data_IF_778669694060
#
_entry.id   IF_778669694060
#
_cell.length_a   1.000
_cell.length_b   1.000
_cell.length_c   1.000
_cell.angle_alpha   90.00
_cell.angle_beta   90.00
_cell.angle_gamma   90.00
#
_symmetry.space_group_name_H-M   'P 1'
#
loop_
_entity.id
_entity.type
_entity.pdbx_description
1 polymer ?
2 non-polymer ?
3 water ?
#
# COMPACT_ATOMS: atom_id res chain seq x y z
N UNK A 5 -12.17 -13.65 -3.27
CA UNK A 5 -11.93 -12.33 -2.64
C UNK A 5 -12.76 -11.21 -3.29
N UNK A 6 -13.41 -11.52 -4.42
CA UNK A 6 -13.83 -10.47 -5.36
C UNK A 6 -15.17 -9.83 -5.07
N UNK A 7 -16.08 -10.58 -4.45
CA UNK A 7 -17.36 -10.01 -4.04
C UNK A 7 -17.12 -8.92 -3.00
N UNK A 8 -16.23 -9.21 -2.06
CA UNK A 8 -15.87 -8.25 -1.00
C UNK A 8 -15.23 -6.97 -1.59
N UNK A 9 -14.31 -7.15 -2.54
CA UNK A 9 -13.72 -6.02 -3.25
C UNK A 9 -14.77 -5.29 -4.10
N UNK A 10 -15.62 -6.05 -4.78
CA UNK A 10 -16.68 -5.45 -5.61
C UNK A 10 -17.68 -4.61 -4.80
N UNK A 11 -18.09 -5.11 -3.63
CA UNK A 11 -19.00 -4.36 -2.75
C UNK A 11 -18.40 -3.05 -2.27
N UNK A 12 -17.13 -3.09 -1.87
CA UNK A 12 -16.40 -1.89 -1.45
C UNK A 12 -16.36 -0.91 -2.61
N UNK A 13 -15.98 -1.38 -3.79
CA UNK A 13 -15.88 -0.47 -4.93
C UNK A 13 -17.25 0.16 -5.25
N UNK A 14 -18.32 -0.64 -5.18
CA UNK A 14 -19.68 -0.14 -5.48
C UNK A 14 -20.13 0.93 -4.49
N UNK A 15 -19.85 0.70 -3.20
CA UNK A 15 -20.08 1.68 -2.13
C UNK A 15 -19.40 3.01 -2.43
N UNK A 16 -18.20 2.94 -3.00
CA UNK A 16 -17.39 4.12 -3.28
C UNK A 16 -17.83 4.88 -4.54
N UNK A 17 -18.78 4.33 -5.29
CA UNK A 17 -19.24 4.95 -6.53
C UNK A 17 -18.33 4.68 -7.71
N UNK A 18 -17.45 3.68 -7.58
CA UNK A 18 -16.64 3.23 -8.70
C UNK A 18 -17.52 2.30 -9.53
N UNK A 19 -17.72 2.64 -10.80
CA UNK A 19 -18.55 1.83 -11.68
C UNK A 19 -17.69 0.80 -12.40
N UNK A 20 -16.71 1.29 -13.15
CA UNK A 20 -15.82 0.43 -13.92
C UNK A 20 -14.59 0.07 -13.11
N UNK A 21 -14.41 -1.23 -12.89
CA UNK A 21 -13.27 -1.78 -12.14
C UNK A 21 -12.75 -3.08 -12.79
N UNK A 22 -11.43 -3.20 -12.86
CA UNK A 22 -10.75 -4.38 -13.37
C UNK A 22 -9.84 -4.87 -12.24
N UNK A 23 -10.18 -6.00 -11.61
CA UNK A 23 -9.37 -6.53 -10.52
C UNK A 23 -8.26 -7.43 -11.08
N UNK A 24 -7.02 -7.09 -10.74
CA UNK A 24 -5.86 -7.86 -11.21
C UNK A 24 -4.97 -8.29 -10.03
N UNK A 25 -4.05 -9.24 -10.27
CA UNK A 25 -3.07 -9.60 -9.25
C UNK A 25 -2.16 -8.44 -8.83
N UNK A 26 -1.64 -8.55 -7.62
CA UNK A 26 -0.63 -7.64 -7.12
C UNK A 26 0.46 -8.49 -6.47
N UNK A 27 1.74 -8.09 -6.61
CA UNK A 27 2.84 -8.88 -6.04
C UNK A 27 3.08 -8.69 -4.52
N UNK A 28 2.10 -8.13 -3.81
CA UNK A 28 2.09 -8.09 -2.34
C UNK A 28 0.98 -9.02 -1.83
N UNK A 29 1.34 -9.91 -0.91
CA UNK A 29 0.38 -10.87 -0.37
C UNK A 29 -0.81 -10.15 0.27
N UNK A 30 -2.01 -10.68 0.04
CA UNK A 30 -3.23 -10.12 0.61
C UNK A 30 -3.85 -8.96 -0.16
N UNK A 31 -3.25 -8.59 -1.30
CA UNK A 31 -3.65 -7.40 -2.06
C UNK A 31 -3.93 -7.71 -3.53
N UNK A 32 -4.74 -6.84 -4.13
CA UNK A 32 -5.02 -6.88 -5.56
C UNK A 32 -4.86 -5.48 -6.14
N UNK A 33 -4.58 -5.44 -7.43
CA UNK A 33 -4.56 -4.21 -8.20
C UNK A 33 -5.98 -3.94 -8.71
N UNK A 34 -6.51 -2.74 -8.46
CA UNK A 34 -7.78 -2.34 -9.05
C UNK A 34 -7.52 -1.25 -10.07
N UNK A 35 -7.77 -1.59 -11.32
CA UNK A 35 -7.71 -0.64 -12.40
C UNK A 35 -9.10 -0.05 -12.59
N UNK A 36 -9.23 1.23 -12.29
CA UNK A 36 -10.50 1.90 -12.46
C UNK A 36 -10.46 2.68 -13.76
N UNK A 37 -11.57 3.31 -14.10
CA UNK A 37 -11.59 4.19 -15.26
C UNK A 37 -10.87 5.50 -14.98
N UNK A 38 -10.42 5.70 -13.74
CA UNK A 38 -9.67 6.89 -13.36
C UNK A 38 -8.29 6.61 -12.78
N UNK A 39 -7.86 5.35 -12.77
CA UNK A 39 -6.51 5.01 -12.36
C UNK A 39 -6.42 3.77 -11.48
N UNK A 40 -5.28 3.62 -10.81
CA UNK A 40 -4.94 2.36 -10.14
C UNK A 40 -5.00 2.54 -8.64
N UNK A 41 -5.68 1.61 -7.96
CA UNK A 41 -5.65 1.50 -6.49
C UNK A 41 -5.22 0.10 -6.08
N UNK A 42 -4.72 -0.01 -4.86
CA UNK A 42 -4.47 -1.29 -4.24
C UNK A 42 -5.50 -1.55 -3.14
N UNK A 43 -6.10 -2.74 -3.17
CA UNK A 43 -7.11 -3.13 -2.18
C UNK A 43 -6.77 -4.50 -1.61
N UNK A 44 -7.02 -4.66 -0.32
CA UNK A 44 -6.86 -5.95 0.36
C UNK A 44 -7.93 -6.92 -0.13
N UNK A 45 -7.63 -8.22 0.00
CA UNK A 45 -8.52 -9.28 -0.42
C UNK A 45 -9.88 -9.22 0.26
N UNK A 46 -9.93 -8.79 1.50
CA UNK A 46 -11.23 -8.70 2.20
C UNK A 46 -11.99 -7.38 1.90
N UNK A 47 -11.41 -6.55 1.04
CA UNK A 47 -12.03 -5.31 0.62
C UNK A 47 -12.06 -4.20 1.65
N UNK A 48 -11.37 -4.37 2.78
CA UNK A 48 -11.51 -3.44 3.93
C UNK A 48 -10.52 -2.27 3.92
N UNK A 49 -9.38 -2.45 3.25
CA UNK A 49 -8.39 -1.38 3.13
C UNK A 49 -7.98 -1.11 1.70
N UNK A 50 -7.83 0.16 1.39
CA UNK A 50 -7.30 0.60 0.11
C UNK A 50 -5.99 1.36 0.38
N UNK A 51 -5.02 1.20 -0.51
CA UNK A 51 -3.79 2.00 -0.46
C UNK A 51 -3.61 2.66 -1.82
N UNK A 52 -3.27 3.94 -1.79
CA UNK A 52 -3.32 4.78 -2.98
C UNK A 52 -2.34 4.36 -4.07
N UNK A 53 -1.13 3.99 -3.66
CA UNK A 53 -0.08 3.71 -4.59
C UNK A 53 0.60 4.97 -5.10
N UNK A 54 1.59 4.81 -5.99
CA UNK A 54 2.02 3.58 -6.63
C UNK A 54 2.75 2.56 -5.75
N UNK A 55 2.93 1.39 -6.34
CA UNK A 55 3.67 0.31 -5.75
C UNK A 55 5.02 0.23 -6.45
N UNK A 56 6.06 0.07 -5.64
CA UNK A 56 7.40 -0.17 -6.11
C UNK A 56 7.93 -1.52 -5.65
N UNK A 57 8.61 -2.19 -6.56
CA UNK A 57 9.39 -3.37 -6.24
C UNK A 57 10.79 -2.87 -5.91
N UNK A 58 11.26 -3.14 -4.70
CA UNK A 58 12.58 -2.66 -4.29
C UNK A 58 13.51 -3.81 -3.92
N UNK A 59 13.32 -4.97 -4.54
CA UNK A 59 14.17 -6.13 -4.31
C UNK A 59 15.49 -6.13 -5.11
N UNK A 60 15.62 -5.24 -6.09
CA UNK A 60 16.82 -5.16 -6.91
C UNK A 60 17.68 -3.92 -6.70
N UNK A 61 18.17 -3.38 -7.82
CA UNK A 61 19.17 -2.30 -7.84
C UNK A 61 18.61 -0.96 -7.43
N UNK A 62 17.41 -0.67 -7.93
CA UNK A 62 16.71 0.56 -7.63
C UNK A 62 15.22 0.28 -7.58
N UNK A 63 14.44 1.24 -7.03
CA UNK A 63 12.99 1.14 -7.02
C UNK A 63 12.40 1.00 -8.43
N UNK A 64 11.53 0.00 -8.64
CA UNK A 64 10.79 -0.12 -9.93
C UNK A 64 9.28 0.08 -9.72
N UNK A 65 8.73 1.06 -10.43
CA UNK A 65 7.33 1.38 -10.33
C UNK A 65 6.52 0.34 -11.12
N UNK A 66 5.95 -0.62 -10.40
CA UNK A 66 5.20 -1.70 -11.03
C UNK A 66 3.76 -1.29 -11.38
N UNK A 67 3.28 -0.23 -10.74
CA UNK A 67 2.00 0.35 -11.13
C UNK A 67 2.07 0.87 -12.57
N UNK A 68 3.11 1.64 -12.88
CA UNK A 68 3.34 2.17 -14.21
C UNK A 68 3.44 1.05 -15.23
N UNK A 69 4.13 -0.03 -14.86
CA UNK A 69 4.23 -1.23 -15.72
C UNK A 69 2.86 -1.83 -16.03
N UNK A 70 2.05 -1.99 -14.98
CA UNK A 70 0.68 -2.50 -15.13
C UNK A 70 -0.17 -1.61 -16.05
N UNK A 71 -0.18 -0.30 -15.79
CA UNK A 71 -0.90 0.67 -16.62
C UNK A 71 -0.54 0.61 -18.11
N UNK A 72 0.76 0.60 -18.40
CA UNK A 72 1.23 0.60 -19.78
C UNK A 72 0.87 -0.71 -20.49
N UNK A 73 0.74 -1.79 -19.72
CA UNK A 73 0.30 -3.07 -20.25
C UNK A 73 -1.18 -3.01 -20.69
N UNK A 74 -1.90 -2.00 -20.19
CA UNK A 74 -3.31 -1.69 -20.53
C UNK A 74 -4.29 -2.43 -19.60
N UNK B 1 6.78 -3.88 16.45
CA UNK B 1 7.57 -4.33 15.25
C UNK B 1 8.92 -4.92 15.65
N UNK B 2 9.20 -6.14 15.20
CA UNK B 2 10.38 -6.85 15.70
C UNK B 2 11.65 -6.38 15.01
N UNK B 3 12.78 -6.76 15.59
CA UNK B 3 14.09 -6.41 15.06
C UNK B 3 14.36 -6.88 13.62
N UNK B 4 13.96 -8.11 13.27
CA UNK B 4 14.17 -8.61 11.91
C UNK B 4 13.38 -7.86 10.84
N UNK B 5 12.10 -7.57 11.10
CA UNK B 5 11.32 -6.79 10.13
C UNK B 5 11.86 -5.38 10.01
N UNK B 6 12.17 -4.78 11.15
CA UNK B 6 12.70 -3.42 11.14
C UNK B 6 14.01 -3.32 10.36
N UNK B 7 14.90 -4.29 10.53
CA UNK B 7 16.19 -4.36 9.82
C UNK B 7 16.01 -4.45 8.30
N UNK B 8 15.09 -5.31 7.87
CA UNK B 8 14.78 -5.49 6.46
C UNK B 8 14.23 -4.21 5.83
N UNK B 9 13.29 -3.56 6.52
CA UNK B 9 12.71 -2.32 6.03
C UNK B 9 13.76 -1.20 6.02
N UNK B 10 14.57 -1.12 7.07
CA UNK B 10 15.64 -0.12 7.16
C UNK B 10 16.71 -0.36 6.08
N UNK B 11 17.09 -1.62 5.91
CA UNK B 11 18.15 -2.03 4.97
C UNK B 11 17.77 -1.66 3.56
N UNK B 12 16.50 -1.88 3.26
CA UNK B 12 15.91 -1.51 1.99
C UNK B 12 15.91 0.00 1.80
N UNK B 13 15.26 0.73 2.72
CA UNK B 13 15.26 2.20 2.70
C UNK B 13 16.68 2.76 2.49
N UNK B 14 17.67 2.20 3.18
CA UNK B 14 19.08 2.64 3.07
C UNK B 14 19.71 2.30 1.72
N UNK B 15 19.39 1.12 1.19
CA UNK B 15 19.81 0.72 -0.16
C UNK B 15 19.12 1.57 -1.25
N UNK B 16 17.94 2.11 -0.94
CA UNK B 16 17.23 3.03 -1.84
C UNK B 16 17.64 4.50 -1.67
N UNK B 17 18.34 4.85 -0.59
CA UNK B 17 18.74 6.25 -0.33
C UNK B 17 17.71 7.12 0.40
N UNK B 18 16.78 6.49 1.12
CA UNK B 18 15.79 7.22 1.96
C UNK B 18 16.07 6.90 3.46
N UNK B 19 16.13 7.93 4.31
CA UNK B 19 17.04 7.89 5.47
C UNK B 19 16.58 7.53 6.88
N UNK B 20 15.93 8.50 7.53
CA UNK B 20 15.34 8.29 8.84
C UNK B 20 13.96 7.68 8.67
N UNK B 21 13.40 7.21 9.77
CA UNK B 21 12.05 6.67 9.79
C UNK B 21 11.50 6.53 11.20
N UNK B 22 10.21 6.29 11.24
CA UNK B 22 9.53 5.78 12.40
C UNK B 22 8.71 4.65 11.78
N UNK B 23 8.87 3.43 12.29
CA UNK B 23 8.18 2.27 11.74
C UNK B 23 7.11 1.83 12.74
N UNK B 24 5.87 1.79 12.26
CA UNK B 24 4.70 1.61 13.10
C UNK B 24 3.83 0.49 12.55
N UNK B 25 2.90 -0.02 13.37
CA UNK B 25 2.01 -1.05 12.84
C UNK B 25 1.16 -0.53 11.67
N UNK B 26 0.62 -1.45 10.89
CA UNK B 26 -0.37 -1.14 9.88
C UNK B 26 -1.54 -2.12 10.08
N UNK B 27 -2.77 -1.74 9.71
CA UNK B 27 -3.92 -2.62 9.90
C UNK B 27 -4.07 -3.64 8.76
N UNK B 28 -2.98 -3.89 8.04
CA UNK B 28 -2.92 -4.88 6.97
C UNK B 28 -1.75 -5.83 7.28
N UNK B 29 -2.04 -7.12 7.35
CA UNK B 29 -1.03 -8.14 7.65
C UNK B 29 0.10 -8.12 6.62
N UNK B 30 1.32 -8.26 7.12
CA UNK B 30 2.49 -8.40 6.26
C UNK B 30 3.17 -7.10 5.92
N UNK B 31 2.69 -5.99 6.46
CA UNK B 31 3.26 -4.68 6.13
C UNK B 31 3.22 -3.75 7.32
N UNK B 32 4.04 -2.70 7.25
CA UNK B 32 4.14 -1.71 8.30
C UNK B 32 4.01 -0.28 7.75
N UNK B 33 3.66 0.63 8.65
CA UNK B 33 3.59 2.06 8.39
C UNK B 33 4.96 2.67 8.63
N UNK B 34 5.54 3.25 7.58
CA UNK B 34 6.87 3.85 7.64
C UNK B 34 6.79 5.34 7.31
N UNK B 35 7.06 6.17 8.32
CA UNK B 35 7.03 7.61 8.13
C UNK B 35 8.39 8.06 7.63
N UNK B 36 8.41 8.64 6.44
CA UNK B 36 9.61 9.20 5.87
C UNK B 36 9.35 10.64 5.47
N UNK B 37 10.43 11.35 5.19
CA UNK B 37 10.38 12.67 4.56
C UNK B 37 9.97 12.62 3.07
N UNK B 38 9.76 11.42 2.52
CA UNK B 38 9.16 11.22 1.19
C UNK B 38 7.71 10.72 1.32
N UNK B 39 7.08 11.02 2.45
CA UNK B 39 5.72 10.57 2.73
C UNK B 39 5.62 9.38 3.64
N UNK B 40 4.39 8.97 3.90
CA UNK B 40 4.13 7.73 4.59
C UNK B 40 4.10 6.63 3.54
N UNK B 41 4.89 5.58 3.78
CA UNK B 41 5.05 4.47 2.85
C UNK B 41 4.61 3.23 3.56
N UNK B 42 3.87 2.37 2.87
CA UNK B 42 3.52 1.10 3.45
C UNK B 42 4.50 0.08 2.88
N UNK B 43 5.31 -0.51 3.77
CA UNK B 43 6.41 -1.39 3.37
C UNK B 43 6.18 -2.80 3.88
N UNK B 44 6.33 -3.79 3.00
CA UNK B 44 6.21 -5.19 3.39
C UNK B 44 7.32 -5.57 4.38
N UNK B 45 6.98 -6.46 5.31
CA UNK B 45 7.87 -6.86 6.39
C UNK B 45 9.20 -7.46 5.90
N UNK B 46 9.17 -8.04 4.70
CA UNK B 46 10.36 -8.59 4.03
C UNK B 46 11.20 -7.55 3.28
N UNK B 47 10.68 -6.33 3.21
CA UNK B 47 11.39 -5.21 2.62
C UNK B 47 11.41 -5.16 1.10
N UNK B 48 10.61 -5.99 0.43
CA UNK B 48 10.69 -6.13 -1.04
C UNK B 48 9.75 -5.22 -1.84
N UNK B 49 8.70 -4.71 -1.19
CA UNK B 49 7.69 -3.85 -1.82
C UNK B 49 7.32 -2.64 -0.95
N UNK B 50 7.15 -1.50 -1.62
CA UNK B 50 6.66 -0.28 -1.00
C UNK B 50 5.39 0.12 -1.75
N UNK B 51 4.34 0.47 -1.02
CA UNK B 51 3.16 1.10 -1.60
C UNK B 51 3.03 2.48 -0.96
N UNK B 52 3.02 3.51 -1.79
CA UNK B 52 2.86 4.87 -1.31
C UNK B 52 1.45 5.03 -0.72
N UNK B 53 1.39 5.71 0.43
CA UNK B 53 0.15 6.09 1.06
C UNK B 53 -0.56 7.22 0.32
N UNK B 54 -1.74 7.61 0.81
CA UNK B 54 -2.31 7.10 2.06
C UNK B 54 -3.10 5.78 1.95
N UNK B 55 -3.37 5.22 3.10
CA UNK B 55 -4.25 4.08 3.29
C UNK B 55 -5.58 4.55 3.88
N UNK B 56 -6.65 3.98 3.34
CA UNK B 56 -8.01 4.19 3.81
C UNK B 56 -8.64 2.90 4.31
N UNK B 57 -9.30 3.00 5.45
CA UNK B 57 -10.22 1.97 5.89
C UNK B 57 -11.55 2.23 5.23
N UNK B 58 -12.00 1.28 4.41
CA UNK B 58 -13.22 1.46 3.63
C UNK B 58 -14.25 0.36 3.95
N UNK B 59 -14.10 -0.26 5.12
CA UNK B 59 -15.02 -1.29 5.59
C UNK B 59 -16.39 -0.72 5.99
N UNK B 60 -16.41 0.55 6.40
CA UNK B 60 -17.64 1.22 6.84
C UNK B 60 -18.40 1.89 5.71
N UNK B 61 -19.14 2.94 6.03
CA UNK B 61 -19.97 3.65 5.06
C UNK B 61 -19.31 4.91 4.52
N UNK B 62 -18.21 5.31 5.15
CA UNK B 62 -17.36 6.38 4.64
C UNK B 62 -15.89 5.97 4.84
N UNK B 63 -15.00 6.38 3.91
CA UNK B 63 -13.59 6.06 4.07
C UNK B 63 -12.96 6.79 5.25
N UNK B 64 -12.10 6.09 5.99
CA UNK B 64 -11.33 6.71 7.05
C UNK B 64 -9.89 6.73 6.60
N UNK B 65 -9.29 7.92 6.58
CA UNK B 65 -7.88 8.09 6.26
C UNK B 65 -7.04 7.72 7.48
N UNK B 66 -6.57 6.49 7.46
CA UNK B 66 -5.79 5.89 8.54
C UNK B 66 -4.38 6.50 8.64
N UNK B 67 -3.80 6.84 7.49
CA UNK B 67 -2.49 7.50 7.44
C UNK B 67 -2.52 8.84 8.20
N UNK B 68 -3.49 9.68 7.88
CA UNK B 68 -3.62 10.97 8.54
C UNK B 68 -3.82 10.83 10.05
N UNK B 69 -4.69 9.91 10.46
CA UNK B 69 -4.97 9.67 11.87
C UNK B 69 -3.71 9.26 12.64
N UNK B 70 -2.90 8.41 12.04
CA UNK B 70 -1.68 7.96 12.70
C UNK B 70 -0.58 9.05 12.69
N UNK B 71 -0.47 9.81 11.60
CA UNK B 71 0.44 10.97 11.56
C UNK B 71 0.19 11.97 12.69
N UNK B 72 -1.07 12.24 12.99
CA UNK B 72 -1.42 13.18 14.06
C UNK B 72 -0.98 12.65 15.44
N UNK B 73 -0.95 11.32 15.58
CA UNK B 73 -0.46 10.66 16.80
C UNK B 73 1.07 10.61 16.90
N UNK B 74 1.75 10.53 15.75
CA UNK B 74 3.19 10.26 15.70
C UNK B 74 4.11 11.46 15.42
N UNK B 75 3.58 12.56 14.87
CA UNK B 75 4.39 13.76 14.64
C UNK B 75 4.65 14.54 15.93
X LIG C 1 13.32 -13.51 -2.41
X LIG C 1 14.01 -12.35 -1.85
X LIG C 1 13.45 -13.55 -3.87
X LIG C 1 13.92 -14.73 -1.87
X LIG C 1 11.91 -13.42 -2.04
#
# INVERSE_FOLDING_TARGET
VDQADDAAIQQTLAKMGIKSSDIQPAPVAGMKTVLTNSGVLYITDDGKHIIQGPMYDVSGTAPVNVTNKMLLKQL
VDQADDAAIQQTLAKMGIKSSDIQPAPVAGMKTVLTNSGVLYITDDGKHIIQGPMYDVSGTAPVNVTNKMLLKQL
SO4 S O1 O2 O3 O4
#
